data_IF_897458067053
#
_entry.id   IF_897458067053
#
_cell.length_a   1.000
_cell.length_b   1.000
_cell.length_c   1.000
_cell.angle_alpha   90.00
_cell.angle_beta   90.00
_cell.angle_gamma   90.00
#
_symmetry.space_group_name_H-M   'P 1'
#
loop_
_entity.id
_entity.type
_entity.pdbx_description
1 polymer ?
#
# COMPACT_ATOMS: atom_id res chain seq x y z
N UNK A 1 8.34 4.40 -0.69
CA UNK A 1 7.27 3.56 -0.42
C UNK A 1 7.25 2.28 -1.38
N UNK A 2 6.88 1.66 -0.93
CA UNK A 2 6.82 0.06 -1.27
C UNK A 2 5.50 -0.57 -1.24
N UNK A 3 5.44 -1.36 -1.58
CA UNK A 3 4.65 -2.65 -1.68
C UNK A 3 4.92 -4.25 -0.99
N UNK A 4 4.29 -4.62 -0.89
CA UNK A 4 4.57 -6.65 -0.64
C UNK A 4 3.16 -7.02 -0.74
N UNK A 5 3.18 -8.40 -1.88
CA UNK A 5 2.24 -9.42 -2.15
C UNK A 5 1.79 -10.18 -1.24
N UNK A 6 2.35 -9.67 0.13
CA UNK A 6 2.60 -10.91 1.32
C UNK A 6 2.92 -10.44 2.79
N UNK A 7 2.57 -10.72 3.35
CA UNK A 7 2.36 -9.98 4.62
C UNK A 7 1.27 -9.36 5.14
N UNK A 8 1.03 -8.09 6.18
CA UNK A 8 -0.15 -8.02 6.95
C UNK A 8 -1.34 -8.49 7.19
N UNK A 9 -2.33 -8.48 7.59
CA UNK A 9 -3.77 -8.79 7.62
C UNK A 9 -4.08 -9.93 6.61
N UNK A 10 -4.43 -10.81 7.29
CA UNK A 10 -4.54 -12.31 6.25
C UNK A 10 -3.81 -12.71 5.17
N UNK A 11 -2.45 -12.16 5.17
CA UNK A 11 -1.10 -12.10 4.48
C UNK A 11 -1.65 -11.92 3.12
N UNK A 12 -2.44 -10.84 3.09
CA UNK A 12 -3.06 -10.01 1.52
C UNK A 12 -1.76 -8.88 1.09
N UNK A 13 -1.14 -8.51 1.99
CA UNK A 13 0.04 -7.62 1.46
C UNK A 13 -0.08 -5.96 2.17
N UNK A 14 0.93 -5.45 2.20
CA UNK A 14 0.89 -4.03 2.33
C UNK A 14 1.46 -3.26 1.86
N UNK A 15 0.86 -1.72 1.79
CA UNK A 15 1.53 -0.64 0.88
C UNK A 15 2.52 0.31 2.29
N UNK A 16 3.80 0.42 2.06
CA UNK A 16 4.24 1.10 3.37
C UNK A 16 5.38 2.18 3.01
N UNK A 17 5.81 2.92 3.90
CA UNK A 17 6.67 4.08 3.18
C UNK A 17 7.98 3.65 4.11
N UNK A 18 9.29 3.91 3.74
CA UNK A 18 10.41 3.85 4.47
C UNK A 18 10.67 5.16 4.89
N UNK A 19 10.92 5.62 6.24
CA UNK A 19 11.02 6.83 7.26
C UNK A 19 12.77 6.89 7.75
N UNK A 20 13.89 7.51 6.63
CA UNK A 20 14.91 7.98 7.13
C UNK A 20 15.46 8.14 8.62
N UNK A 21 15.71 7.95 9.26
CA UNK A 21 16.14 8.85 10.40
C UNK A 21 17.60 9.36 10.44
N UNK A 22 17.65 10.27 11.39
CA UNK A 22 19.19 10.90 10.83
C UNK A 22 20.24 10.23 11.55
N UNK A 23 20.48 9.03 12.09
CA UNK A 23 21.35 8.12 12.19
C UNK A 23 21.74 6.77 10.98
N UNK A 24 21.10 7.40 10.06
CA UNK A 24 21.22 6.48 8.98
C UNK A 24 20.16 5.00 8.73
N UNK A 25 19.26 4.64 9.72
CA UNK A 25 18.56 3.58 10.13
C UNK A 25 17.32 3.82 9.18
N UNK A 26 16.44 3.41 8.92
CA UNK A 26 15.39 3.34 8.06
C UNK A 26 14.42 2.64 9.11
N UNK A 27 13.14 3.15 9.24
CA UNK A 27 11.54 2.95 9.77
C UNK A 27 11.00 2.72 8.84
N UNK A 28 10.52 1.54 9.11
CA UNK A 28 9.10 0.86 7.98
C UNK A 28 7.61 1.86 8.73
N UNK A 29 7.02 2.42 8.16
CA UNK A 29 5.69 2.89 8.25
C UNK A 29 4.48 2.17 7.72
N UNK A 30 3.83 1.06 7.96
CA UNK A 30 2.57 0.40 7.47
C UNK A 30 1.96 1.54 6.87
N UNK A 31 1.33 1.86 5.71
CA UNK A 31 0.16 2.92 5.35
C UNK A 31 -1.34 2.72 5.43
N UNK A 32 -0.88 0.98 4.70
CA UNK A 32 -2.35 -0.10 4.13
C UNK A 32 -1.97 -1.15 4.80
N UNK A 33 -2.71 -1.76 5.15
CA UNK A 33 -2.65 -3.35 5.19
C UNK A 33 -3.87 -3.96 4.65
N UNK A 34 -3.93 -4.28 3.18
CA UNK A 34 -5.06 -5.30 2.75
C UNK A 34 -5.27 -6.08 3.57
N UNK A 35 -6.93 -6.19 3.86
CA UNK A 35 -7.57 -7.65 3.98
C UNK A 35 -8.21 -8.89 3.58
N UNK A 36 -8.29 -8.90 1.78
CA UNK A 36 -8.50 -9.76 1.03
C UNK A 36 -9.77 -9.64 0.87
N UNK A 37 -10.13 -10.71 -0.27
CA UNK A 37 -11.71 -10.11 -0.60
C UNK A 37 -11.73 -9.18 -1.72
N UNK A 38 -12.77 -8.56 -1.05
CA UNK A 38 -13.37 -6.95 -2.14
C UNK A 38 -12.12 -5.82 -1.62
N UNK A 39 -11.43 -6.05 -0.25
CA UNK A 39 -10.51 -4.68 -0.27
C UNK A 39 -9.32 -4.80 -0.88
N UNK A 40 -9.05 -6.01 -1.36
CA UNK A 40 -8.09 -6.40 -2.51
C UNK A 40 -6.72 -7.04 -1.90
N UNK A 41 -5.88 -7.69 -2.49
CA UNK A 41 -4.99 -8.75 -2.33
C UNK A 41 -3.51 -8.75 -3.30
N UNK A 42 -2.67 -9.09 -2.82
CA UNK A 42 -1.27 -9.58 -3.44
C UNK A 42 -0.77 -7.80 -4.48
N UNK A 43 -0.49 -6.81 -3.66
CA UNK A 43 -0.12 -5.35 -4.80
C UNK A 43 1.08 -5.86 -5.27
N UNK A 44 1.04 -5.47 -6.76
CA UNK A 44 2.39 -6.07 -7.18
C UNK A 44 2.30 -4.72 -8.22
N UNK A 45 2.57 -3.82 -7.98
CA UNK A 45 2.72 -2.53 -9.36
C UNK A 45 3.65 -1.89 -8.48
N UNK A 46 4.32 -1.30 -9.69
CA UNK A 46 5.42 0.43 -9.09
C UNK A 46 3.96 1.32 -8.45
N UNK A 47 4.39 1.38 -7.48
CA UNK A 47 3.40 2.84 -6.76
C UNK A 47 3.89 4.33 -7.46
N UNK A 48 2.85 4.97 -7.74
CA UNK A 48 3.06 5.91 -8.34
C UNK A 48 2.13 7.09 -7.20
N UNK A 49 3.82 8.15 -7.26
CA UNK A 49 3.53 9.21 -6.13
C UNK A 49 2.90 10.10 -7.19
N UNK A 50 1.96 10.78 -6.58
CA UNK A 50 1.38 12.11 -6.91
C UNK A 50 1.99 13.13 -6.14
N UNK A 51 2.80 14.07 -6.30
CA UNK A 51 3.26 14.89 -5.22
C UNK A 51 3.31 16.32 -4.94
N UNK A 52 1.91 16.86 -5.79
CA UNK A 52 0.76 17.82 -5.76
C UNK A 52 -0.11 17.19 -4.30
N UNK A 53 -0.96 16.13 -4.31
CA UNK A 53 -1.63 15.70 -3.91
C UNK A 53 -1.22 15.18 -2.43
N UNK A 54 0.28 14.94 -2.68
CA UNK A 54 0.41 13.60 -2.11
C UNK A 54 -0.12 11.94 -1.80
N UNK A 55 -0.78 11.79 -2.65
CA UNK A 55 -1.61 10.22 -3.09
C UNK A 55 -0.80 9.81 -3.71
N UNK A 56 -0.63 7.83 -3.48
CA UNK A 56 -0.09 7.33 -3.90
C UNK A 56 -0.99 6.01 -4.70
N UNK A 57 -0.94 5.80 -5.68
CA UNK A 57 -1.44 4.95 -6.41
C UNK A 57 -0.82 3.85 -6.81
N UNK A 58 -1.94 2.04 -7.10
CA UNK A 58 -1.07 1.27 -7.35
C UNK A 58 -2.50 0.18 -7.83
N UNK A 59 -2.16 -1.11 -8.13
CA UNK A 59 -2.81 -1.89 -8.59
C UNK A 59 -2.45 -3.13 -7.61
N UNK A 60 -3.35 -4.33 -7.43
CA UNK A 60 -3.74 -5.44 -6.86
C UNK A 60 -3.09 -6.71 -8.20
N UNK A 61 -2.92 -7.98 -8.02
CA UNK A 61 -3.71 -9.02 -8.86
C UNK A 61 -4.48 -9.84 -8.26
N UNK A 62 -5.04 -9.18 -7.15
CA UNK A 62 -6.31 -10.39 -6.61
C UNK A 62 -6.95 -9.47 -5.83
N UNK A 63 -8.25 -9.82 -5.50
CA UNK A 63 -9.56 -9.21 -4.69
C UNK A 63 -10.15 -8.89 -5.54
N UNK A 64 -10.77 -7.46 -4.88
CA UNK A 64 -12.41 -6.80 -5.32
C UNK A 64 -13.39 -7.94 -5.69
N UNK A 65 -13.98 -7.07 -6.08
CA UNK A 65 -15.51 -7.31 -6.43
C UNK A 65 -15.41 -9.38 -7.41
N UNK A 66 -15.01 -9.07 -8.08
CA UNK A 66 -14.59 -10.34 -9.30
C UNK A 66 -13.33 -10.96 -8.93
N UNK A 67 -12.42 -10.84 -7.94
CA UNK A 67 -11.21 -11.59 -7.63
C UNK A 67 -10.37 -11.00 -8.49
N UNK A 68 -10.15 -10.41 -9.67
CA UNK A 68 -8.93 -10.03 -10.87
C UNK A 68 -8.09 -8.85 -10.28
N UNK A 69 -8.14 -8.02 -8.66
CA UNK A 69 -7.65 -7.29 -8.58
C UNK A 69 -8.26 -6.14 -8.85
N UNK A 70 -7.99 -4.55 -8.09
CA UNK A 70 -8.13 -3.65 -8.45
C UNK A 70 -6.99 -2.27 -8.38
N UNK A 71 -7.82 -1.25 -8.89
CA UNK A 71 -6.86 0.21 -8.82
C UNK A 71 -6.78 1.00 -7.33
N UNK A 72 -6.27 1.63 -7.07
CA UNK A 72 -6.20 1.67 -5.76
C UNK A 72 -5.54 3.26 -5.51
N UNK A 73 -6.45 4.53 -4.79
CA UNK A 73 -5.72 5.62 -4.27
C UNK A 73 -5.82 5.31 -3.00
N UNK A 74 -3.91 6.08 -2.43
CA UNK A 74 -4.01 5.86 -0.63
C UNK A 74 -4.28 7.63 -0.26
N UNK A 75 -4.40 8.06 0.20
CA UNK A 75 -4.82 9.29 0.58
C UNK A 75 -3.97 9.38 2.09
N UNK A 76 -3.44 10.58 2.32
CA UNK A 76 -2.95 10.38 3.48
C UNK A 76 -4.01 10.65 4.97
N UNK A 77 -4.32 10.05 5.31
CA UNK A 77 -5.09 10.38 6.93
C UNK A 77 -4.70 11.70 7.55
N UNK A 78 -5.50 12.55 7.24
CA UNK A 78 -5.34 13.98 7.80
C UNK A 78 -5.26 13.73 9.39
N UNK A 79 -4.05 13.97 10.00
CA UNK A 79 -3.87 13.73 11.71
C UNK A 79 -4.55 14.84 12.01
N UNK A 80 -5.55 14.94 12.26
CA UNK A 80 -6.67 15.66 13.32
C UNK A 80 -6.54 15.32 14.56
#
# INVERSE_FOLDING_TARGET
YGDTCRGGTGNSGTVFELLPASDGRWTEKVLYSFTGGNDAQCPRSTLLLDRTEQHLYGTTSFGGDIGCGTAFQLERANDN
#
